data_IF_612552791812
#
_entry.id   IF_612552791812
#
_cell.length_a   1.000
_cell.length_b   1.000
_cell.length_c   1.000
_cell.angle_alpha   90.00
_cell.angle_beta   90.00
_cell.angle_gamma   90.00
#
_symmetry.space_group_name_H-M   'P 1'
#
loop_
_entity.id
_entity.type
_entity.pdbx_description
1 polymer ?
#
# COMPACT_ATOMS: atom_id res chain seq x y z
N UNK A 1 5.33 -15.89 13.67
CA UNK A 1 4.95 -15.01 12.69
C UNK A 1 4.03 -15.35 11.60
N UNK A 2 4.38 -16.65 10.74
CA UNK A 2 3.79 -17.30 9.96
C UNK A 2 2.68 -18.03 9.93
N UNK A 3 2.57 -18.80 11.30
CA UNK A 3 1.24 -18.99 11.96
C UNK A 3 0.14 -18.20 12.34
N UNK A 4 0.81 -17.08 12.66
CA UNK A 4 -0.42 -15.62 13.19
C UNK A 4 -0.75 -15.36 11.87
N UNK A 5 -0.21 -15.22 10.98
CA UNK A 5 -0.55 -14.79 9.58
C UNK A 5 -1.47 -15.98 9.13
N UNK A 6 -1.55 -17.19 9.06
CA UNK A 6 -2.41 -18.17 8.47
C UNK A 6 -3.78 -18.26 9.39
N UNK A 7 -4.00 -17.94 11.51
CA UNK A 7 -4.92 -17.60 12.03
C UNK A 7 -5.51 -16.39 11.70
N UNK A 8 -4.64 -15.18 10.90
CA UNK A 8 -5.37 -13.82 10.93
C UNK A 8 -6.42 -14.19 9.50
N UNK A 9 -5.90 -14.79 8.07
CA UNK A 9 -6.27 -15.40 7.03
C UNK A 9 -7.39 -16.34 7.40
N UNK A 10 -7.74 -16.88 8.34
CA UNK A 10 -8.63 -18.21 8.39
C UNK A 10 -9.72 -17.25 9.30
N UNK A 11 -9.36 -16.77 9.83
CA UNK A 11 -10.84 -15.60 10.70
C UNK A 11 -11.29 -14.49 9.47
N UNK A 12 -10.45 -14.09 8.84
CA UNK A 12 -11.03 -13.10 7.76
C UNK A 12 -11.94 -14.07 7.16
N UNK A 13 -11.94 -15.02 6.35
CA UNK A 13 -12.85 -15.82 5.89
C UNK A 13 -13.87 -16.72 6.52
N UNK A 14 -13.79 -17.17 7.42
CA UNK A 14 -15.44 -17.44 8.11
C UNK A 14 -16.29 -16.33 8.30
N UNK A 15 -17.64 -16.83 7.80
CA UNK A 15 -18.66 -16.23 7.97
C UNK A 15 -19.78 -17.12 7.54
N UNK A 16 -20.99 -16.68 7.87
CA UNK A 16 -22.10 -17.55 8.46
C UNK A 16 -22.57 -17.78 9.87
N UNK A 17 -23.41 -18.85 10.16
CA UNK A 17 -23.75 -19.26 10.92
C UNK A 17 -22.62 -20.40 12.01
N UNK A 18 -22.64 -19.65 12.82
CA UNK A 18 -21.47 -20.06 14.15
C UNK A 18 -19.98 -19.63 14.23
N UNK A 19 -19.88 -18.32 13.18
CA UNK A 19 -18.76 -17.69 13.07
C UNK A 19 -18.12 -17.21 13.76
N UNK A 20 -19.57 -16.45 14.68
CA UNK A 20 -18.76 -15.56 15.79
C UNK A 20 -17.62 -16.48 17.02
N UNK A 21 -18.52 -17.82 17.33
CA UNK A 21 -17.98 -18.68 18.28
C UNK A 21 -16.60 -19.38 17.79
N UNK A 22 -16.21 -19.69 16.33
CA UNK A 22 -15.55 -20.09 15.80
C UNK A 22 -13.89 -19.03 15.68
N UNK A 23 -14.72 -17.73 15.48
CA UNK A 23 -13.48 -16.69 15.13
C UNK A 23 -13.11 -16.50 17.28
N UNK A 24 -13.63 -16.77 18.17
CA UNK A 24 -13.67 -16.93 19.73
C UNK A 24 -12.40 -17.80 19.98
N UNK A 25 -12.98 -19.06 19.13
CA UNK A 25 -12.05 -20.12 19.42
C UNK A 25 -10.70 -19.80 18.89
N UNK A 26 -10.42 -19.32 17.77
CA UNK A 26 -8.93 -19.21 17.11
C UNK A 26 -8.90 -18.14 17.91
N UNK A 27 -9.29 -16.71 18.55
CA UNK A 27 -7.90 -16.01 19.62
C UNK A 27 -8.15 -16.37 20.42
N UNK A 28 -8.44 -17.65 21.29
CA UNK A 28 -8.17 -17.49 22.36
C UNK A 28 -7.02 -18.74 21.96
N UNK A 29 -7.02 -19.79 21.48
CA UNK A 29 -5.68 -20.62 20.72
C UNK A 29 -4.47 -19.62 20.47
N UNK A 30 -4.92 -18.54 19.58
CA UNK A 30 -3.53 -18.09 19.41
C UNK A 30 -2.95 -17.16 20.60
N UNK A 31 -3.89 -16.67 21.37
CA UNK A 31 -3.37 -15.83 22.88
C UNK A 31 -3.04 -16.99 23.62
N UNK A 32 -3.34 -18.33 23.73
CA UNK A 32 -2.65 -19.78 24.73
C UNK A 32 -1.28 -19.81 24.15
N UNK A 33 -1.27 -19.95 22.80
CA UNK A 33 0.05 -19.78 22.31
C UNK A 33 1.16 -18.87 22.31
N UNK A 34 0.55 -17.78 22.80
CA UNK A 34 1.70 -16.62 22.57
C UNK A 34 2.22 -16.63 24.09
N UNK A 35 3.48 -15.61 23.53
CA UNK A 35 4.64 -15.88 24.64
C UNK A 35 5.27 -14.41 24.78
N UNK A 36 5.52 -13.94 26.16
CA UNK A 36 6.21 -12.44 26.49
C UNK A 36 5.15 -11.33 26.14
N UNK A 37 6.01 -10.63 24.71
CA UNK A 37 4.82 -9.37 24.67
C UNK A 37 3.54 -9.85 23.50
N UNK A 38 3.99 -10.87 22.96
CA UNK A 38 3.17 -11.12 21.89
C UNK A 38 1.34 -11.01 21.98
N UNK A 39 1.14 -11.59 23.07
CA UNK A 39 -0.58 -11.41 23.37
C UNK A 39 -1.23 -9.95 22.90
N UNK A 40 -0.20 -8.94 23.69
CA UNK A 40 -0.49 -6.93 23.37
C UNK A 40 -0.20 -6.83 22.23
N UNK A 41 0.24 -7.16 21.25
CA UNK A 41 0.61 -6.82 19.88
C UNK A 41 -0.71 -7.61 19.02
N UNK A 42 -1.12 -8.91 19.63
CA UNK A 42 -1.98 -9.49 19.05
C UNK A 42 -3.14 -8.60 18.98
N UNK A 43 -3.43 -8.02 20.00
CA UNK A 43 -4.87 -7.67 20.68
C UNK A 43 -5.14 -6.27 20.08
N UNK A 44 -3.84 -5.93 20.12
CA UNK A 44 -4.02 -4.45 19.57
C UNK A 44 -4.53 -4.37 17.78
N UNK A 45 -3.76 -5.66 17.17
CA UNK A 45 -3.89 -6.09 16.34
C UNK A 45 -5.53 -6.28 15.60
N UNK A 46 -5.85 -7.01 16.23
CA UNK A 46 -7.33 -7.51 16.37
C UNK A 46 -8.14 -6.30 16.34
N UNK A 47 -7.77 -5.05 17.60
CA UNK A 47 -8.53 -3.92 17.55
C UNK A 47 -8.21 -2.90 16.18
N UNK A 48 -7.22 -3.29 15.40
CA UNK A 48 -6.76 -2.09 14.18
C UNK A 48 -6.07 -1.12 15.10
N UNK A 49 -5.51 -1.34 16.01
CA UNK A 49 -4.94 -0.34 16.56
C UNK A 49 -3.44 -0.93 17.49
N UNK A 50 -2.44 -0.88 16.37
CA UNK A 50 -1.47 -1.43 16.95
C UNK A 50 -0.57 -0.14 17.76
N UNK A 51 -0.33 1.26 17.94
CA UNK A 51 0.25 1.70 18.69
C UNK A 51 1.74 1.81 18.52
N UNK A 52 2.12 1.57 17.59
CA UNK A 52 3.59 1.56 17.80
C UNK A 52 4.76 2.97 17.30
N UNK A 53 3.60 3.96 16.75
CA UNK A 53 4.68 5.52 16.44
C UNK A 53 5.05 5.17 14.88
N UNK A 54 5.08 4.37 14.68
CA UNK A 54 5.30 4.01 12.83
C UNK A 54 4.37 3.69 11.73
N UNK A 55 4.59 4.06 10.46
CA UNK A 55 3.37 4.27 9.74
C UNK A 55 3.95 3.39 8.16
N UNK A 56 3.15 3.68 7.34
CA UNK A 56 3.27 3.14 6.31
C UNK A 56 4.49 3.09 5.53
N UNK A 57 4.68 4.82 5.46
CA UNK A 57 6.08 5.48 4.92
C UNK A 57 7.51 5.46 5.89
N UNK A 58 7.04 4.95 6.78
CA UNK A 58 8.55 4.34 8.17
C UNK A 58 8.76 3.01 7.80
N UNK A 59 7.46 1.73 7.71
CA UNK A 59 7.53 0.60 7.02
C UNK A 59 8.56 0.45 5.58
N UNK A 60 8.13 1.39 4.07
CA UNK A 60 8.78 1.23 3.24
C UNK A 60 9.85 1.88 2.97
N UNK A 61 10.63 3.02 4.02
CA UNK A 61 11.93 3.77 4.12
C UNK A 61 12.48 1.94 4.64
N UNK A 62 12.41 1.42 5.67
CA UNK A 62 12.94 0.10 6.11
C UNK A 62 13.01 -0.78 5.43
N UNK A 63 12.03 -1.42 4.71
CA UNK A 63 12.05 -2.12 3.64
C UNK A 63 13.38 -2.37 2.72
N UNK A 64 13.39 -0.87 1.99
CA UNK A 64 14.61 -0.30 1.18
C UNK A 64 15.72 -0.53 1.73
N UNK A 65 16.15 0.17 2.87
CA UNK A 65 17.23 -0.12 3.27
C UNK A 65 17.75 -1.44 4.11
N UNK A 66 16.31 -2.40 4.54
CA UNK A 66 17.17 -3.82 4.30
C UNK A 66 17.39 -4.22 3.32
N UNK A 67 16.97 -4.03 2.33
CA UNK A 67 17.18 -4.77 0.93
C UNK A 67 18.86 -3.99 0.32
N UNK A 68 19.31 -2.81 0.65
CA UNK A 68 20.61 -2.91 0.81
C UNK A 68 21.87 -3.51 1.62
N UNK A 69 21.01 -3.98 2.77
CA UNK A 69 22.31 -4.52 3.39
C UNK A 69 22.22 -5.91 3.11
N UNK A 70 21.28 -6.74 1.79
CA UNK A 70 21.22 -7.79 1.79
C UNK A 70 22.07 -8.41 0.55
N UNK A 71 23.07 -9.72 1.12
CA UNK A 71 24.51 -9.47 0.54
C UNK A 71 24.16 -10.41 -1.22
N UNK A 72 23.04 -10.42 -1.37
CA UNK A 72 22.99 -11.23 -2.65
C UNK A 72 22.81 -10.45 -4.18
N UNK A 73 21.89 -9.01 -3.75
CA UNK A 73 21.58 -8.19 -4.52
C UNK A 73 22.04 -6.67 -3.97
N UNK A 74 22.84 -6.30 -3.05
CA UNK A 74 23.41 -5.13 -2.54
C UNK A 74 23.45 -4.35 -3.29
N UNK A 75 24.43 -4.18 -4.30
CA UNK A 75 25.56 -3.44 -4.53
C UNK A 75 24.81 -2.10 -5.94
N UNK A 76 24.82 -1.10 -4.99
CA UNK A 76 24.57 0.07 -5.67
C UNK A 76 25.31 0.59 -7.11
N UNK A 77 24.50 1.06 -7.89
CA UNK A 77 25.41 1.50 -9.29
C UNK A 77 26.38 2.60 -8.38
N UNK A 78 27.54 2.44 -9.56
CA UNK A 78 28.60 3.53 -8.67
C UNK A 78 27.98 4.99 -9.19
N UNK A 79 27.27 5.50 -9.25
CA UNK A 79 26.69 6.96 -9.29
C UNK A 79 25.77 7.24 -8.25
N UNK A 80 25.41 6.21 -7.50
CA UNK A 80 24.45 6.40 -6.17
C UNK A 80 25.75 6.67 -4.40
N UNK A 81 25.62 7.66 -4.47
CA UNK A 81 26.08 8.22 -3.60
C UNK A 81 25.79 7.87 -1.87
N UNK A 82 24.20 8.11 -1.70
CA UNK A 82 23.82 7.27 -1.08
C UNK A 82 22.33 6.64 -0.65
N UNK A 83 23.38 4.89 -0.97
CA UNK A 83 22.25 3.75 -1.50
C UNK A 83 21.38 3.94 -0.51
N UNK A 84 21.26 3.83 1.42
CA UNK A 84 20.29 3.79 1.92
C UNK A 84 19.00 4.42 1.38
N UNK A 85 18.95 5.76 1.05
CA UNK A 85 17.72 7.12 0.97
C UNK A 85 17.75 6.41 -0.68
N UNK A 86 18.15 6.35 -1.70
CA UNK A 86 17.79 5.98 -3.14
C UNK A 86 16.74 4.64 -2.93
N UNK A 87 17.13 3.74 -2.22
CA UNK A 87 17.07 2.26 -2.11
C UNK A 87 15.42 2.32 -1.32
N UNK A 88 15.37 3.59 -0.40
CA UNK A 88 14.03 3.76 0.56
C UNK A 88 12.83 4.69 -0.41
N UNK A 89 13.73 5.96 -1.50
CA UNK A 89 12.86 6.12 -2.40
C UNK A 89 12.64 5.41 -3.70
N UNK A 90 13.18 4.73 -3.99
CA UNK A 90 12.73 3.94 -5.05
C UNK A 90 10.97 3.10 -4.63
N UNK A 91 11.42 2.20 -2.97
CA UNK A 91 10.57 1.23 -2.83
C UNK A 91 9.31 2.68 -2.31
N UNK A 92 9.55 3.10 -1.93
CA UNK A 92 8.34 4.06 -1.59
C UNK A 92 7.94 4.44 -3.59
N UNK A 93 8.62 4.71 -4.42
CA UNK A 93 7.66 5.14 -5.78
C UNK A 93 7.39 4.26 -6.32
N UNK A 94 7.55 2.76 -6.17
CA UNK A 94 7.29 1.60 -6.44
C UNK A 94 6.20 0.99 -5.38
N UNK A 95 6.06 0.95 -4.49
CA UNK A 95 4.38 1.13 -4.26
C UNK A 95 3.36 1.78 -4.05
N UNK A 96 3.94 3.15 -4.49
CA UNK A 96 3.13 3.75 -4.76
C UNK A 96 2.43 3.64 -6.55
N UNK A 97 2.74 3.04 -7.42
CA UNK A 97 2.42 2.63 -8.69
C UNK A 97 2.15 1.56 -8.56
N UNK A 98 2.54 0.34 -7.37
CA UNK A 98 2.25 -0.85 -7.60
C UNK A 98 1.85 -1.14 -5.94
N UNK A 99 0.47 -0.97 -5.20
CA UNK A 99 0.52 -1.15 -3.50
C UNK A 99 0.45 -2.42 -3.33
N UNK A 100 1.16 -3.51 -3.99
CA UNK A 100 1.16 -5.14 -3.55
C UNK A 100 2.78 -5.35 -2.84
N UNK A 101 2.52 -5.96 -1.77
CA UNK A 101 3.31 -5.99 -0.84
C UNK A 101 4.00 -7.37 -1.39
N UNK A 102 2.78 -8.62 -1.92
CA UNK A 102 3.64 -9.80 -2.08
C UNK A 102 4.46 -9.64 -3.54
N UNK A 103 4.24 -9.18 -4.51
CA UNK A 103 5.01 -8.48 -5.60
C UNK A 103 6.10 -7.45 -4.99
N UNK A 104 5.98 -6.80 -4.76
CA UNK A 104 7.38 -5.83 -3.95
C UNK A 104 8.69 -6.73 -3.27
N UNK A 105 7.92 -7.63 -2.55
CA UNK A 105 9.05 -8.67 -1.31
C UNK A 105 9.48 -9.68 -2.32
N UNK A 106 8.83 -10.32 -3.09
CA UNK A 106 9.41 -11.34 -4.28
C UNK A 106 10.65 -10.56 -5.01
N UNK A 107 10.13 -9.80 -5.77
CA UNK A 107 11.10 -8.65 -6.37
C UNK A 107 12.01 -8.44 -5.53
N UNK A 108 12.43 -7.65 -4.69
CA UNK A 108 13.34 -7.62 -3.82
C UNK A 108 14.10 -8.83 -3.40
N UNK A 109 13.56 -9.69 -3.18
CA UNK A 109 14.11 -11.39 -2.59
C UNK A 109 15.10 -11.80 -3.82
N UNK A 110 14.36 -11.29 -4.87
CA UNK A 110 15.21 -12.22 -6.22
C UNK A 110 16.11 -11.10 -7.09
N UNK A 111 15.58 -10.02 -7.27
CA UNK A 111 16.72 -8.93 -7.85
C UNK A 111 16.81 -8.06 -7.36
N UNK A 112 16.88 -7.50 -6.34
CA UNK A 112 17.09 -6.55 -4.89
C UNK A 112 16.46 -5.38 -5.57
N UNK A 113 16.68 -3.94 -4.91
CA UNK A 113 16.12 -2.86 -4.96
C UNK A 113 16.85 -2.09 -5.99
N UNK A 114 17.63 -2.28 -6.68
CA UNK A 114 18.06 -1.14 -7.76
C UNK A 114 17.25 -1.27 -9.03
N UNK A 115 17.02 -3.08 -9.36
CA UNK A 115 16.01 -3.42 -10.53
C UNK A 115 14.72 -3.51 -10.19
N UNK A 116 13.86 -3.29 -8.85
CA UNK A 116 12.80 -3.09 -8.44
C UNK A 116 11.82 -2.60 -9.40
N UNK A 117 12.19 -0.71 -10.18
CA UNK A 117 11.75 -0.20 -10.87
C UNK A 117 11.08 -0.76 -12.48
N UNK A 118 11.85 -1.65 -12.67
CA UNK A 118 11.90 -2.65 -13.88
C UNK A 118 11.18 -3.45 -13.90
N UNK A 119 11.22 -4.16 -12.45
CA UNK A 119 9.99 -5.30 -12.70
C UNK A 119 8.52 -5.15 -11.91
N UNK A 120 8.28 -4.02 -11.18
CA UNK A 120 7.22 -3.44 -10.82
C UNK A 120 6.96 -2.49 -11.07
N UNK A 121 6.18 -2.30 -12.15
CA UNK A 121 5.52 -0.74 -12.60
C UNK A 121 3.81 -1.19 -12.73
N UNK A 122 3.50 0.31 -13.59
CA UNK A 122 1.93 0.11 -13.36
C UNK A 122 1.33 -0.85 -13.78
N UNK A 123 0.80 -1.43 -13.39
CA UNK A 123 -0.21 -2.53 -13.44
C UNK A 123 -2.30 -2.22 -13.71
N UNK A 124 -2.63 -2.69 -15.19
CA UNK A 124 -4.49 -2.31 -14.68
C UNK A 124 -4.90 -3.44 -13.59
N UNK A 125 -5.87 -2.92 -13.38
CA UNK A 125 -6.47 -4.22 -11.74
C UNK A 125 -5.77 -3.66 -10.64
N UNK A 126 -4.84 -3.28 -10.63
CA UNK A 126 -3.83 -2.64 -9.40
C UNK A 126 -3.93 -0.88 -8.76
N UNK A 127 -5.09 -0.29 -8.23
CA UNK A 127 -5.20 0.66 -7.99
C UNK A 127 -3.81 1.58 -6.91
N UNK A 128 -3.54 2.48 -8.04
CA UNK A 128 -2.49 3.33 -7.66
C UNK A 128 -3.02 4.41 -6.70
N UNK A 129 -0.87 4.74 -6.00
CA UNK A 129 -1.83 5.63 -4.88
C UNK A 129 -1.89 6.99 -5.56
N UNK A 130 -3.00 7.59 -4.82
CA UNK A 130 -3.71 8.94 -5.52
C UNK A 130 -2.54 10.21 -4.82
N UNK A 131 -2.47 10.97 -5.97
CA UNK A 131 -1.86 12.70 -6.07
C UNK A 131 -2.70 13.24 -4.75
N UNK A 132 -1.83 13.19 -3.95
CA UNK A 132 -2.76 14.32 -2.81
C UNK A 132 -2.59 15.81 -2.68
N UNK A 133 -3.88 16.41 -2.23
CA UNK A 133 -2.75 18.04 -2.82
C UNK A 133 -2.37 18.38 -1.26
N UNK A 134 -1.56 19.67 -1.38
CA UNK A 134 -0.74 20.48 -0.42
C UNK A 134 -2.01 21.53 0.20
N UNK A 135 -3.00 21.83 1.38
CA UNK A 135 -3.63 22.68 1.46
C UNK A 135 -2.64 24.35 1.58
N UNK A 136 -3.56 25.12 1.15
CA UNK A 136 -2.54 26.71 0.57
C UNK A 136 -3.71 27.67 0.86
N UNK A 137 -2.85 28.70 1.49
CA UNK A 137 -4.05 29.38 2.58
C UNK A 137 -3.67 30.84 1.48
N UNK A 138 -3.08 30.88 0.51
CA UNK A 138 -4.12 32.04 -0.56
C UNK A 138 -3.12 32.00 -1.87
N UNK A 139 -3.55 32.68 -2.96
CA UNK A 139 -3.02 32.50 -3.96
C UNK A 139 -1.32 32.67 -4.22
N UNK A 140 -1.07 33.98 -3.29
CA UNK A 140 0.62 34.18 -3.57
C UNK A 140 1.30 33.17 -3.11
N UNK A 141 0.66 32.53 -2.53
CA UNK A 141 1.31 31.20 -2.23
C UNK A 141 1.77 30.36 -2.82
N UNK A 142 0.84 29.88 -3.76
CA UNK A 142 1.22 29.32 -5.01
C UNK A 142 2.12 29.69 -6.23
N UNK A 143 1.66 31.28 -6.36
CA UNK A 143 3.02 31.91 -6.99
C UNK A 143 3.86 31.94 -6.64
N UNK A 144 4.48 31.92 -5.42
CA UNK A 144 5.33 31.73 -4.31
C UNK A 144 6.59 30.66 -4.71
N UNK A 145 5.29 29.49 -4.69
CA UNK A 145 5.77 28.12 -4.57
C UNK A 145 6.25 27.77 -5.60
N UNK A 146 5.08 27.83 -6.81
CA UNK A 146 5.60 27.73 -8.26
C UNK A 146 5.93 28.29 -9.39
N UNK A 147 6.37 29.75 -9.33
CA UNK A 147 7.17 30.86 -9.64
C UNK A 147 6.92 30.73 -11.73
N UNK A 148 8.00 30.58 -12.00
CA UNK A 148 8.10 30.22 -13.42
C UNK A 148 7.93 29.35 -13.61
N UNK A 149 7.40 27.94 -13.09
CA UNK A 149 6.84 26.97 -13.35
C UNK A 149 5.57 27.26 -14.21
N UNK A 150 4.73 26.89 -15.31
CA UNK A 150 3.64 26.76 -15.59
C UNK A 150 2.86 25.72 -14.99
N UNK A 151 1.20 26.64 -14.79
CA UNK A 151 0.41 25.78 -13.84
C UNK A 151 -1.08 25.94 -14.46
N UNK A 152 -2.09 24.73 -14.36
CA UNK A 152 -3.11 24.88 -14.18
C UNK A 152 -4.10 24.98 -13.22
N UNK A 153 -5.49 25.29 -13.45
CA UNK A 153 -6.72 26.06 -11.83
C UNK A 153 -7.74 24.97 -12.70
N UNK A 154 -7.77 24.15 -11.96
CA UNK A 154 -8.77 22.91 -12.07
C UNK A 154 -10.02 23.30 -10.97
N UNK A 155 -11.40 23.00 -11.21
CA UNK A 155 -12.34 23.16 -10.40
C UNK A 155 -11.76 21.81 -9.32
N UNK A 156 -12.07 22.06 -8.02
CA UNK A 156 -12.17 21.09 -7.22
C UNK A 156 -13.38 20.53 -6.53
N UNK A 157 -14.12 19.68 -7.07
CA UNK A 157 -15.04 18.76 -7.06
C UNK A 157 -15.91 18.50 -6.13
N UNK A 158 -16.87 18.55 -5.16
CA UNK A 158 -17.18 17.56 -4.27
C UNK A 158 -17.89 16.90 -4.53
N UNK A 159 -16.85 15.86 -4.13
CA UNK A 159 -17.47 14.44 -4.82
C UNK A 159 -16.67 13.44 -4.06
N UNK A 160 -16.84 12.25 -4.38
CA UNK A 160 -15.98 10.75 -4.40
C UNK A 160 -14.75 10.97 -5.42
N UNK A 161 -13.68 10.45 -4.77
CA UNK A 161 -12.48 10.12 -6.11
C UNK A 161 -12.92 8.85 -6.03
N UNK A 162 -12.84 8.67 -7.64
CA UNK A 162 -12.69 7.63 -8.04
C UNK A 162 -11.93 6.87 -9.56
N UNK A 163 -10.90 6.14 -9.26
CA UNK A 163 -9.68 5.40 -9.97
C UNK A 163 -10.05 4.47 -11.06
N UNK A 164 -10.40 4.65 -12.34
CA UNK A 164 -11.27 3.80 -13.43
C UNK A 164 -10.03 3.12 -13.72
N UNK A 165 -10.10 1.98 -13.84
CA UNK A 165 -9.24 1.04 -14.47
C UNK A 165 -10.33 0.16 -15.79
N UNK A 166 -9.64 0.20 -17.04
CA UNK A 166 -10.26 -0.61 -18.10
C UNK A 166 -9.56 -1.47 -18.25
N UNK A 167 -9.76 -2.56 -18.16
CA UNK A 167 -8.81 -3.84 -18.75
C UNK A 167 -9.05 -4.72 -20.33
N UNK A 168 -7.93 -4.94 -20.27
CA UNK A 168 -8.03 -5.78 -21.93
C UNK A 168 -8.51 -6.58 -22.01
N UNK A 169 -9.89 -6.91 -21.06
CA UNK A 169 -10.46 -8.20 -21.27
C UNK A 169 -11.92 -7.37 -21.37
N UNK A 170 -11.82 -6.36 -21.54
CA UNK A 170 -13.32 -5.42 -21.61
C UNK A 170 -13.76 -5.37 -20.11
N UNK A 171 -12.96 -5.82 -19.10
CA UNK A 171 -14.03 -5.28 -17.72
C UNK A 171 -13.72 -4.23 -17.25
N UNK A 172 -14.15 -3.26 -16.47
CA UNK A 172 -14.11 -1.90 -15.73
C UNK A 172 -13.85 -2.40 -14.51
N UNK A 173 -12.79 -1.90 -13.51
CA UNK A 173 -12.91 -1.85 -11.99
C UNK A 173 -12.58 0.04 -11.68
N UNK A 174 -13.13 0.18 -10.64
CA UNK A 174 -13.40 1.00 -10.49
C UNK A 174 -12.73 0.79 -8.46
N UNK A 175 -12.25 2.17 -8.37
CA UNK A 175 -11.37 2.03 -6.31
C UNK A 175 -11.42 3.23 -6.36
N UNK A 176 -11.48 3.34 -4.69
CA UNK A 176 -11.60 4.58 -4.00
C UNK A 176 -10.35 5.29 -3.52
N UNK A 177 -10.45 6.66 -3.21
CA UNK A 177 -9.13 7.43 -2.80
C UNK A 177 -8.20 6.44 -1.39
N UNK A 178 -8.82 5.03 -1.04
CA UNK A 178 -8.10 4.45 -0.11
C UNK A 178 -7.55 3.10 -1.00
N UNK A 179 -8.05 2.76 -2.35
CA UNK A 179 -7.78 1.48 -2.78
C UNK A 179 -8.70 0.35 -2.09
N UNK A 180 -10.11 1.13 -2.30
CA UNK A 180 -10.74 0.54 -2.01
C UNK A 180 -11.30 -0.42 -3.35
N UNK A 181 -11.84 -1.78 -3.79
CA UNK A 181 -12.72 -1.74 -5.02
C UNK A 181 -13.97 -1.59 -4.45
N UNK A 182 -14.83 -0.40 -5.06
CA UNK A 182 -16.03 -0.01 -5.67
C UNK A 182 -16.79 -0.45 -7.19
N UNK A 183 -16.61 -0.92 -7.71
CA UNK A 183 -16.96 -1.17 -8.97
C UNK A 183 -18.39 -1.85 -8.53
N UNK A 184 -18.75 -2.64 -7.95
CA UNK A 184 -20.03 -2.95 -7.68
C UNK A 184 -21.04 -1.44 -6.92
N UNK A 185 -20.09 -0.21 -6.66
CA UNK A 185 -21.29 0.63 -6.00
C UNK A 185 -21.45 2.14 -7.36
N UNK A 186 -21.08 1.54 -7.87
CA UNK A 186 -21.51 2.46 -9.49
C UNK A 186 -22.04 1.84 -11.28
N UNK A 187 -22.54 0.73 -10.33
CA UNK A 187 -22.85 0.25 -12.16
C UNK A 187 -23.11 1.14 -13.29
N UNK A 188 -23.43 1.88 -12.96
CA UNK A 188 -23.91 3.22 -13.75
C UNK A 188 -22.66 3.53 -14.61
N UNK A 189 -21.81 3.84 -13.68
CA UNK A 189 -20.13 4.24 -14.35
C UNK A 189 -19.75 3.22 -15.38
N UNK A 190 -19.65 2.15 -14.50
CA UNK A 190 -19.31 0.90 -15.48
C UNK A 190 -20.39 0.86 -17.12
N UNK A 191 -21.56 0.77 -16.66
CA UNK A 191 -22.19 0.95 -18.15
C UNK A 191 -21.66 1.86 -18.94
N UNK A 192 -21.34 3.47 -18.51
CA UNK A 192 -20.98 4.58 -19.31
C UNK A 192 -19.65 4.52 -20.24
N UNK A 193 -18.50 3.54 -19.59
CA UNK A 193 -17.22 3.18 -19.62
C UNK A 193 -17.38 2.34 -20.49
N UNK A 194 -17.91 1.11 -20.72
CA UNK A 194 -17.95 -0.04 -21.43
C UNK A 194 -18.65 0.36 -23.14
#
# INVERSE_FOLDING_TARGET
MLEVNRHDRSLIRESGKDSQEKKKSHITALLVAATDCEPLYIIRLLQTKLRIGYAEQTLLAALGQAAVYTEEHSRPPPEIKFPLEEAAMIVKKVYSVLPDYDKIVSALLTDGVWELPKKCDFTLGVPVGPMLSKATKGVSEILNKFQNVEFTCEYKYDGERAQIHYLENGSVEIYSRNAERNTGKFPDVVAAVS
#
